data_IF_372714331024
#
_entry.id   IF_372714331024
#
_cell.length_a   1.000
_cell.length_b   1.000
_cell.length_c   1.000
_cell.angle_alpha   90.00
_cell.angle_beta   90.00
_cell.angle_gamma   90.00
#
_symmetry.space_group_name_H-M   'P 1'
#
loop_
_entity.id
_entity.type
_entity.pdbx_description
1 polymer ?
#
# COMPACT_ATOMS: atom_id res chain seq x y z
N UNK A 1 14.41 5.11 -3.39
CA UNK A 1 12.63 5.16 -3.08
C UNK A 1 12.12 5.68 -4.04
N UNK A 2 11.41 5.38 -4.69
CA UNK A 2 10.39 6.21 -5.90
C UNK A 2 9.02 5.71 -5.25
N UNK A 3 8.34 6.67 -4.93
CA UNK A 3 6.45 6.16 -4.82
C UNK A 3 6.20 6.22 -5.75
N UNK A 4 5.55 5.02 -6.76
CA UNK A 4 5.58 5.15 -8.02
C UNK A 4 3.91 5.13 -8.40
N UNK A 5 3.16 5.21 -7.38
CA UNK A 5 1.38 5.71 -6.95
C UNK A 5 0.88 5.09 -5.74
N UNK A 6 0.03 6.65 -5.31
CA UNK A 6 -1.05 5.74 -4.30
C UNK A 6 -2.45 6.26 -4.77
N UNK A 7 -3.49 5.46 -4.78
CA UNK A 7 -4.75 6.01 -5.21
C UNK A 7 -5.24 5.76 -3.48
N UNK A 8 -6.00 6.66 -3.41
CA UNK A 8 -6.94 7.04 -2.41
C UNK A 8 -8.45 6.95 -3.31
N UNK A 9 -9.27 5.99 -2.69
CA UNK A 9 -10.90 6.22 -3.17
C UNK A 9 -11.76 6.21 -2.08
N UNK A 10 -12.83 6.81 -2.06
CA UNK A 10 -13.35 6.98 -0.82
C UNK A 10 -15.30 6.27 -1.10
N UNK A 11 -15.89 5.43 -1.17
CA UNK A 11 -17.10 5.13 -1.59
C UNK A 11 -18.14 6.39 -0.69
N UNK A 12 -19.01 7.19 -1.95
CA UNK A 12 -19.47 8.47 -1.73
C UNK A 12 -21.01 7.84 -1.18
N UNK A 13 -21.55 6.48 -1.90
CA UNK A 13 -23.03 6.22 -1.55
C UNK A 13 -23.16 4.51 -1.94
N UNK A 14 -24.53 4.23 -1.06
CA UNK A 14 -24.71 2.76 -0.69
C UNK A 14 -24.42 2.19 0.46
N UNK A 15 -24.55 1.21 0.97
CA UNK A 15 -24.70 0.45 1.65
C UNK A 15 -23.11 -0.07 2.68
N UNK A 16 -21.99 0.75 1.73
CA UNK A 16 -20.31 0.97 2.38
C UNK A 16 -20.09 2.84 2.35
N UNK A 17 -21.13 3.15 2.24
CA UNK A 17 -20.62 4.43 2.12
C UNK A 17 -19.88 4.88 3.23
N UNK A 18 -19.14 5.72 3.14
CA UNK A 18 -18.22 5.81 4.15
C UNK A 18 -16.63 4.81 3.97
N UNK A 19 -16.74 3.79 3.41
CA UNK A 19 -15.53 2.92 3.39
C UNK A 19 -14.56 3.73 2.50
N UNK A 20 -13.25 3.65 3.12
CA UNK A 20 -11.96 4.47 2.50
C UNK A 20 -11.17 2.84 2.01
N UNK A 21 -10.38 2.87 0.51
CA UNK A 21 -9.75 2.31 0.29
C UNK A 21 -8.53 3.06 -0.38
N UNK A 22 -6.72 2.51 0.57
CA UNK A 22 -5.99 3.25 0.12
C UNK A 22 -5.07 1.80 -0.50
N UNK A 23 -4.35 2.18 -1.76
CA UNK A 23 -3.41 1.47 -2.89
C UNK A 23 -2.23 2.23 -2.79
N UNK A 24 -0.80 1.88 -2.41
CA UNK A 24 0.03 2.73 -2.71
C UNK A 24 1.06 1.23 -3.19
N UNK A 25 2.14 1.75 -4.40
CA UNK A 25 3.46 0.77 -5.02
C UNK A 25 4.80 1.82 -4.65
N UNK A 26 5.67 1.30 -4.08
CA UNK A 26 7.24 1.84 -4.50
C UNK A 26 7.70 0.51 -5.24
N UNK A 27 8.71 1.85 -5.29
CA UNK A 27 9.81 0.35 -6.13
C UNK A 27 11.46 0.93 -4.69
N UNK A 28 11.28 -0.23 -4.21
CA UNK A 28 12.38 -0.24 -2.84
C UNK A 28 13.78 -0.82 -3.89
N UNK A 29 14.53 -0.27 -3.40
CA UNK A 29 16.27 -0.77 -3.46
C UNK A 29 17.02 -0.49 -2.44
N UNK A 30 17.23 -1.90 -2.03
CA UNK A 30 18.15 -1.60 -0.59
C UNK A 30 19.58 -2.47 -1.06
N UNK A 31 20.60 -1.55 -0.23
CA UNK A 31 21.86 -2.45 -0.34
C UNK A 31 22.40 -3.29 1.40
N UNK A 32 22.45 -4.59 0.91
CA UNK A 32 22.07 -6.09 1.67
C UNK A 32 23.14 -6.16 1.77
N UNK A 33 24.33 -6.37 2.84
CA UNK A 33 25.85 -6.78 2.52
C UNK A 33 25.47 -8.06 2.91
N UNK A 34 26.35 -8.82 2.40
CA UNK A 34 26.46 -10.25 3.16
C UNK A 34 25.49 -11.11 2.32
N UNK A 35 24.55 -11.00 1.54
CA UNK A 35 24.09 -11.94 0.74
C UNK A 35 24.89 -12.48 -0.78
N UNK A 36 24.13 -14.54 -0.21
CA UNK A 36 24.78 -14.94 -1.33
C UNK A 36 24.59 -14.45 -2.75
N UNK A 37 22.82 -14.09 -2.69
CA UNK A 37 22.67 -13.61 -4.24
C UNK A 37 22.87 -12.46 -4.82
N UNK A 38 23.97 -11.47 -3.82
CA UNK A 38 24.45 -10.13 -4.25
C UNK A 38 24.51 -9.03 -3.19
N UNK A 39 24.72 -8.45 -3.55
CA UNK A 39 24.53 -7.26 -2.17
C UNK A 39 23.37 -6.26 -2.51
N UNK A 40 22.66 -6.17 -3.56
CA UNK A 40 21.38 -5.39 -3.69
C UNK A 40 19.89 -6.45 -3.69
N UNK A 41 19.32 -5.69 -3.27
CA UNK A 41 17.73 -5.94 -2.97
C UNK A 41 16.51 -5.18 -3.53
N UNK A 42 16.10 -5.60 -4.77
CA UNK A 42 15.53 -4.66 -5.08
C UNK A 42 13.84 -5.15 -5.48
N UNK A 43 13.12 -4.45 -4.50
CA UNK A 43 12.04 -5.22 -4.46
C UNK A 43 10.58 -3.87 -5.21
N UNK A 44 9.66 -4.76 -4.69
CA UNK A 44 7.97 -3.65 -4.96
C UNK A 44 7.42 -3.79 -3.86
N UNK A 45 7.18 -2.94 -3.14
CA UNK A 45 6.23 -2.42 -2.05
C UNK A 45 4.81 -2.22 -2.50
N UNK A 46 3.72 -2.89 -1.83
CA UNK A 46 2.65 -2.75 -2.21
C UNK A 46 1.87 -2.74 -0.78
N UNK A 47 1.27 -1.71 -0.63
CA UNK A 47 0.57 -1.48 0.78
C UNK A 47 -0.52 -0.71 0.23
N UNK A 48 -1.81 -1.92 0.68
CA UNK A 48 -3.47 -2.11 0.39
C UNK A 48 -3.87 -1.26 2.42
N UNK A 49 -4.46 -0.52 1.89
CA UNK A 49 -6.07 -0.61 3.96
C UNK A 49 -7.17 -0.27 2.91
N UNK A 50 -7.86 -1.14 3.44
CA UNK A 50 -9.28 -1.15 3.75
C UNK A 50 -10.01 -0.54 5.24
N UNK A 51 -10.91 0.57 4.70
CA UNK A 51 -11.27 1.19 6.45
C UNK A 51 -12.97 1.43 6.43
N UNK A 52 -13.73 0.59 7.02
CA UNK A 52 -14.89 1.46 7.65
C UNK A 52 -15.21 0.91 8.33
N UNK A 53 -15.82 2.28 8.96
CA UNK A 53 -16.90 2.40 10.45
C UNK A 53 -18.18 2.30 10.43
N UNK A 54 -18.52 1.50 11.10
CA UNK A 54 -19.79 0.81 11.66
C UNK A 54 -20.04 1.53 12.71
N UNK A 55 -22.08 1.91 12.64
CA UNK A 55 -22.02 2.33 14.22
C UNK A 55 -22.86 1.03 14.54
N UNK A 56 -22.75 0.44 15.72
CA UNK A 56 -23.65 -0.61 16.27
C UNK A 56 -24.69 0.27 16.94
N UNK A 57 -26.27 -0.72 17.40
CA UNK A 57 -26.80 0.22 17.77
C UNK A 57 -26.98 -0.48 19.42
#
# INVERSE_FOLDING_TARGET
MGLLSAVNYRVAEGPLSGMNIFLAADKGREKRDGSSLGDRLNYWDVKMSIQYDFMLR
#
